data_IF_113512445176
#
_entry.id   IF_113512445176
#
_cell.length_a   1.000
_cell.length_b   1.000
_cell.length_c   1.000
_cell.angle_alpha   90.00
_cell.angle_beta   90.00
_cell.angle_gamma   90.00
#
_symmetry.space_group_name_H-M   'P 1'
#
loop_
_entity.id
_entity.type
_entity.pdbx_description
1 polymer ?
#
# COMPACT_ATOMS: atom_id res chain seq x y z
N UNK A 1 34.96 0.51 -5.86
CA UNK A 1 33.59 0.57 -5.01
C UNK A 1 32.39 -0.08 -5.58
N UNK A 2 31.72 -0.14 -4.76
CA UNK A 2 30.06 -1.00 -5.15
C UNK A 2 29.34 0.61 -5.44
N UNK A 3 28.82 0.68 -6.89
CA UNK A 3 27.91 1.66 -7.73
C UNK A 3 26.39 0.90 -7.31
N UNK A 4 25.61 2.13 -6.81
CA UNK A 4 23.76 1.87 -6.96
C UNK A 4 23.52 2.93 -7.86
N UNK A 5 22.58 2.26 -8.00
CA UNK A 5 21.89 3.82 -9.27
C UNK A 5 20.38 3.46 -8.61
N UNK A 6 19.32 4.42 -8.97
CA UNK A 6 18.44 4.89 -8.22
C UNK A 6 17.47 5.03 -9.44
N UNK A 7 16.21 3.85 -9.28
CA UNK A 7 15.25 4.23 -10.70
C UNK A 7 14.30 4.83 -9.96
N UNK A 8 13.13 5.51 -10.47
CA UNK A 8 11.59 6.10 -9.72
C UNK A 8 10.54 5.60 -10.74
N UNK A 9 9.28 5.23 -10.33
CA UNK A 9 7.99 5.42 -10.96
C UNK A 9 7.39 6.43 -10.28
N UNK A 10 6.55 7.27 -11.21
CA UNK A 10 5.39 8.01 -10.43
C UNK A 10 4.63 8.60 -11.50
N UNK A 11 3.63 7.07 -11.82
CA UNK A 11 2.57 7.89 -12.87
C UNK A 11 1.09 8.05 -12.51
N UNK A 12 0.59 8.82 -13.09
CA UNK A 12 -1.09 9.40 -13.08
C UNK A 12 -1.67 8.14 -12.39
N UNK A 13 -1.19 7.04 -13.69
CA UNK A 13 -2.51 5.88 -13.23
C UNK A 13 -1.90 4.64 -12.52
N UNK A 14 -0.84 5.19 -11.33
CA UNK A 14 -0.75 4.57 -9.86
C UNK A 14 -1.69 5.08 -8.99
N UNK A 15 -2.35 4.99 -9.20
CA UNK A 15 -3.84 5.74 -8.37
C UNK A 15 -4.21 4.34 -7.67
N UNK A 16 -5.49 4.48 -6.58
CA UNK A 16 -6.50 3.83 -6.00
C UNK A 16 -7.34 4.43 -5.63
N UNK A 17 -8.90 4.19 -5.92
CA UNK A 17 -9.80 5.11 -4.61
C UNK A 17 -10.28 3.98 -3.74
N UNK A 18 -10.29 4.27 -2.44
CA UNK A 18 -10.67 3.55 -1.12
C UNK A 18 -10.82 4.28 -0.53
N UNK A 19 -11.91 3.91 0.42
CA UNK A 19 -12.65 4.77 1.58
C UNK A 19 -12.03 3.48 3.07
N UNK A 20 -11.63 4.89 4.17
CA UNK A 20 -11.10 4.14 5.37
C UNK A 20 -11.34 5.22 6.31
N UNK A 21 -10.89 4.77 7.52
CA UNK A 21 -10.83 5.83 8.94
C UNK A 21 -9.51 5.71 9.86
N UNK A 22 -8.99 6.33 10.68
CA UNK A 22 -8.11 6.21 11.41
C UNK A 22 -8.63 5.95 12.84
N UNK A 23 -8.02 5.28 13.51
CA UNK A 23 -7.91 5.90 14.68
C UNK A 23 -6.71 6.34 15.22
N UNK A 24 -7.07 7.47 16.06
CA UNK A 24 -6.20 8.34 16.47
C UNK A 24 -5.57 8.05 17.92
N UNK A 25 -4.46 8.38 18.60
CA UNK A 25 -3.38 7.89 19.49
C UNK A 25 -4.94 8.02 21.08
N UNK A 26 -5.71 8.86 20.89
CA UNK A 26 -6.61 9.25 21.94
C UNK A 26 -7.55 8.09 22.14
N UNK A 27 -7.73 7.00 21.10
CA UNK A 27 -8.67 6.00 20.38
C UNK A 27 -10.38 6.17 19.81
N UNK A 28 -10.12 7.78 19.28
CA UNK A 28 -10.69 7.99 18.80
C UNK A 28 -10.89 7.68 17.19
N UNK A 29 -12.06 7.09 16.83
CA UNK A 29 -12.29 6.89 15.36
C UNK A 29 -12.88 8.22 14.18
N UNK A 30 -12.22 8.43 13.41
CA UNK A 30 -12.25 8.98 12.34
C UNK A 30 -13.47 8.45 11.52
N UNK A 31 -14.11 9.56 11.25
CA UNK A 31 -15.44 9.48 10.12
C UNK A 31 -15.11 8.24 9.05
N UNK A 32 -16.28 7.37 8.78
CA UNK A 32 -15.56 6.67 7.16
C UNK A 32 -15.80 7.56 5.68
N UNK A 33 -13.84 7.72 5.50
CA UNK A 33 -14.11 8.71 4.21
C UNK A 33 -13.48 7.88 2.96
N UNK A 34 -13.11 8.25 1.83
CA UNK A 34 -12.02 8.12 1.22
C UNK A 34 -11.69 9.57 0.05
N UNK A 35 -10.26 8.63 -0.47
CA UNK A 35 -9.42 9.24 -1.06
C UNK A 35 -9.03 8.70 -2.15
N UNK A 36 -9.01 9.34 -3.36
CA UNK A 36 -7.87 9.01 -4.76
C UNK A 36 -6.21 8.93 -4.37
N UNK A 37 -5.76 7.85 -3.85
CA UNK A 37 -4.66 7.96 -3.46
C UNK A 37 -3.85 7.52 -4.71
N UNK A 38 -2.55 8.36 -4.67
CA UNK A 38 -1.19 7.96 -5.94
C UNK A 38 -0.11 7.28 -4.86
N UNK A 39 -0.05 6.57 -6.10
CA UNK A 39 1.52 5.45 -5.21
C UNK A 39 2.79 6.55 -6.18
N UNK A 40 4.22 6.23 -5.63
CA UNK A 40 5.25 6.41 -6.09
C UNK A 40 6.07 5.55 -5.84
N UNK A 41 7.27 4.83 -6.55
CA UNK A 41 8.04 3.81 -6.04
C UNK A 41 9.57 4.03 -6.90
N UNK A 42 10.49 4.24 -5.78
CA UNK A 42 11.60 4.55 -6.08
C UNK A 42 12.32 2.87 -5.63
N UNK A 43 13.14 2.47 -6.52
CA UNK A 43 13.89 1.29 -6.13
C UNK A 43 15.74 1.80 -6.20
N UNK A 44 16.39 1.42 -5.51
CA UNK A 44 18.23 1.41 -5.37
C UNK A 44 18.29 -0.14 -5.64
N UNK A 45 19.75 0.00 -6.21
CA UNK A 45 19.95 -1.08 -6.54
C UNK A 45 21.30 -1.05 -7.32
N UNK A 46 22.19 -2.53 -8.43
CA UNK A 46 23.02 -2.37 -8.97
C UNK A 46 22.40 -2.55 -10.51
N UNK A 47 23.15 -2.31 -11.57
CA UNK A 47 22.91 -2.11 -12.86
C UNK A 47 22.85 -3.71 -13.26
N UNK A 48 22.54 -4.68 -14.03
CA UNK A 48 23.11 -5.47 -14.93
C UNK A 48 23.40 -5.51 -16.28
N UNK A 49 23.98 -6.59 -16.65
CA UNK A 49 24.73 -6.49 -17.80
C UNK A 49 24.19 -5.47 -19.14
N UNK A 50 22.91 -5.01 -19.08
CA UNK A 50 22.74 -4.37 -20.10
C UNK A 50 22.48 -2.71 -19.36
N UNK A 51 23.06 -2.36 -18.33
CA UNK A 51 23.10 -1.32 -17.49
C UNK A 51 21.95 -0.87 -16.89
N UNK A 52 20.91 -1.36 -16.82
CA UNK A 52 19.34 -1.28 -15.98
C UNK A 52 19.40 -1.38 -14.53
N UNK A 53 19.04 -1.14 -13.44
CA UNK A 53 18.42 -1.67 -12.37
C UNK A 53 17.26 -2.63 -12.61
N UNK A 54 16.27 -2.23 -13.11
CA UNK A 54 15.13 -2.77 -13.67
C UNK A 54 14.68 -2.24 -14.51
N UNK A 55 13.67 -3.45 -15.40
CA UNK A 55 13.30 -2.93 -17.07
C UNK A 55 11.70 -2.27 -16.64
N UNK A 56 11.61 -0.58 -16.80
CA UNK A 56 10.42 -0.22 -16.42
C UNK A 56 9.32 -0.60 -17.46
N UNK A 57 9.04 -1.09 -18.38
CA UNK A 57 7.99 -1.87 -18.94
C UNK A 57 7.52 -3.14 -18.03
N UNK A 58 8.49 -3.88 -17.40
CA UNK A 58 7.77 -4.89 -16.72
C UNK A 58 7.62 -4.58 -15.33
N UNK A 59 8.34 -3.73 -15.30
CA UNK A 59 7.82 -3.28 -13.71
C UNK A 59 7.04 -2.27 -13.58
N UNK A 60 7.26 -1.39 -14.21
CA UNK A 60 5.39 -0.57 -14.04
C UNK A 60 3.84 -1.37 -13.88
N UNK A 61 3.82 -2.50 -15.00
CA UNK A 61 2.54 -3.39 -14.26
C UNK A 61 2.24 -3.86 -13.22
N UNK A 62 3.50 -4.16 -12.39
CA UNK A 62 3.60 -4.65 -11.29
C UNK A 62 2.90 -3.50 -10.20
N UNK A 63 3.57 -2.52 -10.58
CA UNK A 63 2.58 -1.28 -9.58
C UNK A 63 1.61 -1.08 -9.47
N UNK A 64 1.43 -1.22 -10.97
CA UNK A 64 -0.03 -0.78 -11.13
C UNK A 64 -1.47 -2.01 -10.90
N UNK A 65 -0.50 -3.06 -10.87
CA UNK A 65 -0.88 -4.08 -10.23
C UNK A 65 -1.82 -4.72 -8.80
N UNK A 66 -0.78 -3.55 -8.11
CA UNK A 66 -0.60 -3.59 -6.90
C UNK A 66 -1.99 -2.50 -6.50
N UNK A 67 -1.82 -1.15 -7.00
CA UNK A 67 -2.79 -0.43 -6.84
C UNK A 67 -4.36 -0.92 -7.18
N UNK A 68 -4.47 -1.69 -8.22
CA UNK A 68 -5.74 -2.23 -8.93
C UNK A 68 -6.34 -2.99 -7.41
N UNK A 69 -5.34 -3.86 -6.91
CA UNK A 69 -5.95 -4.72 -5.85
C UNK A 69 -6.23 -3.69 -4.95
N UNK A 70 -6.61 -2.30 -4.45
CA UNK A 70 -6.63 -2.03 -3.05
C UNK A 70 -7.96 -0.65 -4.10
N UNK A 71 -8.08 -0.96 -5.25
CA UNK A 71 -9.36 0.04 -5.87
C UNK A 71 -10.39 0.14 -5.81
N UNK A 72 -11.24 0.67 -5.62
CA UNK A 72 -12.92 0.57 -5.01
C UNK A 72 -12.75 -0.01 -3.55
N UNK A 73 -11.89 -0.23 -3.13
CA UNK A 73 -12.62 -0.87 -1.58
C UNK A 73 -12.72 -0.10 -0.28
N UNK A 74 -13.60 -0.69 0.64
CA UNK A 74 -13.47 0.10 1.98
C UNK A 74 -11.64 -1.15 2.39
N UNK A 75 -10.83 0.06 2.85
CA UNK A 75 -9.53 -0.46 3.56
C UNK A 75 -9.96 -0.42 5.15
N UNK A 76 -9.90 -1.83 5.84
CA UNK A 76 -10.16 -1.76 7.35
C UNK A 76 -8.74 -2.46 7.83
N UNK A 77 -8.45 -2.20 8.62
CA UNK A 77 -7.17 -2.43 9.26
C UNK A 77 -7.88 -3.43 10.46
N UNK A 78 -7.00 -4.55 10.75
CA UNK A 78 -7.28 -5.82 11.38
C UNK A 78 -6.42 -6.21 12.74
N UNK A 79 -5.22 -5.15 12.47
CA UNK A 79 -4.62 -5.56 14.01
C UNK A 79 -5.21 -4.43 15.04
N UNK A 80 -5.42 -3.65 15.02
CA UNK A 80 -6.18 -2.53 15.44
C UNK A 80 -6.49 -2.80 17.13
N UNK A 81 -5.66 -2.57 18.13
CA UNK A 81 -6.90 -2.90 19.31
C UNK A 81 -8.18 -2.34 19.47
N UNK A 82 -8.13 -1.42 19.11
CA UNK A 82 -9.30 -0.62 19.78
C UNK A 82 -11.03 -0.93 18.91
N UNK A 83 -10.67 -1.69 17.40
CA UNK A 83 -12.13 -1.74 16.59
C UNK A 83 -11.83 -3.53 17.04
N UNK A 84 -13.06 -4.31 16.43
CA UNK A 84 -13.23 -5.42 16.36
C UNK A 84 -14.04 -5.96 15.14
N UNK A 85 -13.14 -6.16 14.30
CA UNK A 85 -13.56 -7.10 13.08
C UNK A 85 -14.01 -8.10 12.73
N UNK A 86 -15.52 -8.99 11.96
CA UNK A 86 -16.13 -9.80 12.48
C UNK A 86 -16.56 -10.56 10.94
N UNK A 87 -15.75 -11.72 10.40
CA UNK A 87 -16.92 -11.82 9.48
C UNK A 87 -18.22 -12.56 9.27
N UNK A 88 -19.31 -12.40 8.79
CA UNK A 88 -20.22 -12.84 9.27
C UNK A 88 -21.04 -13.53 7.80
N UNK A 89 -20.43 -14.19 6.91
CA UNK A 89 -21.08 -14.92 5.82
C UNK A 89 -20.51 -13.98 4.92
N UNK A 90 -21.49 -12.94 4.09
CA UNK A 90 -21.08 -12.29 2.83
C UNK A 90 -20.88 -10.91 3.89
N UNK A 91 -20.72 -10.69 4.71
CA UNK A 91 -20.62 -9.69 5.03
C UNK A 91 -18.72 -9.64 6.11
N UNK A 92 -18.67 -7.92 5.95
CA UNK A 92 -17.70 -7.93 7.29
C UNK A 92 -18.48 -6.58 8.23
N UNK A 93 -18.32 -7.08 9.69
CA UNK A 93 -18.53 -6.40 10.46
C UNK A 93 -17.52 -5.84 11.42
N UNK A 94 -17.58 -4.41 11.51
CA UNK A 94 -16.48 -3.52 11.87
C UNK A 94 -16.74 -3.11 13.73
N UNK A 95 -16.75 -3.12 14.68
CA UNK A 95 -16.75 -2.65 16.01
C UNK A 95 -16.32 -1.74 16.18
N UNK A 96 -16.73 -0.60 16.54
CA UNK A 96 -15.74 0.54 17.39
C UNK A 96 -16.88 1.20 19.08
N UNK A 97 -16.61 0.74 20.27
CA UNK A 97 -17.92 1.17 21.41
C UNK A 97 -18.89 0.77 20.63
N UNK A 98 -20.09 1.79 21.25
CA UNK A 98 -21.65 1.62 20.61
C UNK A 98 -21.87 1.01 19.14
N UNK A 99 -20.48 1.58 18.25
CA UNK A 99 -20.95 2.17 16.88
C UNK A 99 -20.64 0.54 16.10
N UNK A 100 -21.45 0.32 15.18
CA UNK A 100 -21.10 -1.18 14.04
C UNK A 100 -21.34 -0.27 12.58
N UNK A 101 -20.39 -0.63 11.66
CA UNK A 101 -20.42 -0.65 10.30
C UNK A 101 -20.83 -2.51 10.08
N UNK A 102 -21.26 -2.28 9.13
CA UNK A 102 -21.90 -3.59 8.14
C UNK A 102 -21.66 -3.22 6.75
N UNK A 103 -20.44 -4.14 6.17
CA UNK A 103 -20.00 -3.61 4.65
C UNK A 103 -20.38 -4.76 3.75
N UNK A 104 -20.47 -5.42 2.67
CA UNK A 104 -20.19 -6.15 1.84
C UNK A 104 -19.16 -6.63 1.79
N UNK A 105 -19.04 -8.42 1.81
CA UNK A 105 -17.68 -8.61 2.08
C UNK A 105 -16.70 -8.75 0.49
N UNK A 106 -17.34 -8.34 -0.21
CA UNK A 106 -16.91 -8.15 -1.89
C UNK A 106 -16.19 -6.78 -1.82
N UNK A 107 -16.86 -5.64 -0.99
CA UNK A 107 -16.56 -4.20 -1.02
C UNK A 107 -15.55 -3.89 0.10
N UNK A 108 -14.78 -5.25 0.76
CA UNK A 108 -13.56 -4.85 1.89
C UNK A 108 -12.39 -5.62 1.74
N UNK A 109 -11.53 -4.93 1.55
CA UNK A 109 -9.86 -5.88 2.13
C UNK A 109 -9.66 -5.55 3.80
N UNK A 110 -9.18 -6.75 4.34
CA UNK A 110 -8.72 -6.88 5.82
C UNK A 110 -7.02 -6.94 5.34
N UNK A 111 -6.59 -5.51 6.07
CA UNK A 111 -5.37 -5.11 5.75
C UNK A 111 -5.09 -5.71 7.35
N UNK A 112 -3.54 -6.54 7.32
CA UNK A 112 -2.60 -7.29 8.50
C UNK A 112 -2.36 -5.78 9.11
N UNK A 113 -2.97 -4.69 9.50
CA UNK A 113 -2.15 -3.43 10.11
C UNK A 113 -2.92 -2.82 10.93
N UNK A 114 -2.19 -1.96 12.05
CA UNK A 114 -3.34 -1.57 12.95
C UNK A 114 -3.29 -0.28 12.71
N UNK A 115 -3.09 0.47 11.72
CA UNK A 115 -4.00 1.20 11.45
C UNK A 115 -3.88 1.70 10.09
N UNK A 116 -4.59 2.28 9.01
CA UNK A 116 -4.70 2.67 7.56
C UNK A 116 -4.26 4.25 7.29
N UNK A 117 -3.25 4.40 7.97
CA UNK A 117 -2.53 5.92 7.57
C UNK A 117 -1.83 5.55 6.49
N UNK A 118 -1.20 6.93 6.02
CA UNK A 118 -0.29 6.69 4.44
C UNK A 118 0.58 6.14 5.15
N UNK A 119 1.37 6.46 5.98
CA UNK A 119 2.71 5.43 6.32
C UNK A 119 2.59 3.87 6.16
N UNK A 120 1.41 3.03 6.65
CA UNK A 120 1.10 2.08 6.92
C UNK A 120 0.67 1.67 5.43
N UNK A 121 0.43 1.95 4.45
CA UNK A 121 -0.38 1.57 3.31
C UNK A 121 0.74 1.72 2.36
N UNK A 122 1.85 2.98 2.65
CA UNK A 122 3.05 3.03 1.81
C UNK A 122 4.04 1.52 2.21
N UNK A 123 4.27 0.91 3.58
CA UNK A 123 4.81 -0.12 3.90
C UNK A 123 3.82 -1.25 3.33
N UNK A 124 2.30 -1.31 3.45
CA UNK A 124 1.70 -2.21 2.95
C UNK A 124 2.12 -2.51 1.19
N UNK A 125 2.01 -1.41 0.55
CA UNK A 125 2.08 -1.17 -1.18
C UNK A 125 3.91 -1.87 -1.52
N UNK A 126 4.56 -1.35 -0.58
CA UNK A 126 6.03 -1.91 -1.03
C UNK A 126 6.24 -3.47 -0.48
N UNK A 127 5.76 -3.90 0.67
CA UNK A 127 5.78 -5.21 0.83
C UNK A 127 4.95 -6.17 -0.15
N UNK A 128 3.88 -5.68 -1.02
CA UNK A 128 2.92 -6.52 -2.23
C UNK A 128 4.16 -6.30 -3.17
N UNK A 129 4.61 -4.99 -3.87
CA UNK A 129 5.75 -4.73 -4.76
C UNK A 129 6.87 -5.29 -4.42
N UNK A 130 7.44 -5.77 -3.23
CA UNK A 130 8.61 -6.52 -3.45
C UNK A 130 8.50 -8.35 -3.55
N UNK A 131 7.15 -8.85 -3.01
CA UNK A 131 6.99 -9.82 -3.52
C UNK A 131 7.23 -10.05 -4.78
N UNK A 132 6.30 -9.39 -5.77
CA UNK A 132 6.09 -9.90 -7.30
C UNK A 132 7.36 -9.78 -7.91
N UNK A 133 8.52 -8.24 -7.25
CA UNK A 133 9.80 -8.11 -7.96
C UNK A 133 10.49 -9.04 -7.61
N UNK A 134 11.01 -9.88 -6.40
CA UNK A 134 11.20 -11.13 -6.30
C UNK A 134 10.96 -12.70 -6.94
N UNK A 135 9.48 -12.43 -7.27
CA UNK A 135 8.84 -13.34 -8.16
C UNK A 135 9.43 -13.52 -9.71
N UNK A 136 9.19 -12.18 -9.98
CA UNK A 136 9.78 -11.81 -11.58
C UNK A 136 11.00 -11.86 -11.91
N UNK A 137 11.60 -11.05 -10.77
CA UNK A 137 12.89 -10.84 -11.06
C UNK A 137 14.04 -11.40 -10.11
N UNK A 138 14.35 -12.30 -9.94
CA UNK A 138 14.90 -13.09 -8.68
C UNK A 138 16.28 -13.03 -8.63
N UNK A 139 16.87 -12.48 -10.01
CA UNK A 139 18.20 -12.24 -9.99
C UNK A 139 18.78 -10.80 -10.08
N UNK A 140 17.91 -9.69 -10.18
CA UNK A 140 17.94 -8.43 -9.47
C UNK A 140 18.64 -8.04 -8.15
N UNK A 141 19.09 -7.38 -8.20
CA UNK A 141 20.04 -6.85 -7.16
C UNK A 141 19.64 -5.57 -6.45
N UNK A 142 18.44 -5.81 -6.02
CA UNK A 142 17.81 -4.28 -5.69
C UNK A 142 18.39 -4.54 -3.96
N UNK A 143 18.68 -3.28 -3.65
CA UNK A 143 19.56 -2.76 -2.17
C UNK A 143 17.94 -2.32 -1.20
N UNK A 144 17.35 -1.27 -1.55
CA UNK A 144 16.19 -0.82 -1.07
C UNK A 144 15.32 -0.17 -2.02
N UNK A 145 13.97 -0.38 -1.34
CA UNK A 145 13.18 0.25 -1.76
C UNK A 145 12.27 1.75 -0.57
N UNK A 146 11.55 2.50 -1.73
CA UNK A 146 11.22 3.59 -1.19
C UNK A 146 9.70 3.42 -1.90
N UNK A 147 8.10 3.80 -0.90
CA UNK A 147 6.81 4.12 -1.78
C UNK A 147 6.52 4.94 -1.05
N UNK A 148 5.98 6.30 -1.91
CA UNK A 148 4.88 7.00 -1.31
C UNK A 148 3.72 6.28 -1.63
N UNK A 149 2.64 7.19 -0.78
CA UNK A 149 1.10 7.06 -0.68
C UNK A 149 1.03 8.31 -0.31
N UNK A 150 0.21 8.59 -1.40
CA UNK A 150 0.06 10.57 -1.13
C UNK A 150 -1.94 10.36 -1.46
N UNK A 151 -2.29 10.73 -0.44
CA UNK A 151 -4.13 10.72 -0.09
C UNK A 151 -4.63 11.89 -0.72
N UNK A 152 -3.85 13.42 -0.23
CA UNK A 152 -4.26 14.39 -0.60
C UNK A 152 -2.93 15.16 -1.56
N UNK A 153 -3.40 15.98 -2.39
CA UNK A 153 -2.29 16.83 -2.96
C UNK A 153 -1.00 17.42 -1.85
N UNK A 154 -0.50 17.33 -1.17
CA UNK A 154 0.63 17.46 -0.78
C UNK A 154 1.02 16.93 0.30
N UNK A 155 0.22 16.06 0.74
CA UNK A 155 -0.25 15.05 2.01
C UNK A 155 0.61 13.44 1.92
N UNK A 156 1.78 13.33 1.84
CA UNK A 156 2.14 11.54 1.24
C UNK A 156 3.08 11.27 2.49
N UNK A 157 2.76 9.97 2.61
CA UNK A 157 3.17 8.92 3.70
C UNK A 157 4.38 8.12 2.71
N UNK A 158 5.51 8.05 3.58
CA UNK A 158 6.42 7.42 2.86
C UNK A 158 6.87 6.41 3.57
N UNK A 159 7.29 5.22 3.36
CA UNK A 159 8.13 4.29 3.15
C UNK A 159 9.30 3.47 3.12
N UNK A 160 10.49 3.71 4.05
CA UNK A 160 11.85 2.92 3.31
C UNK A 160 12.13 2.07 4.09
N UNK A 161 12.41 0.84 3.16
CA UNK A 161 12.98 -0.13 3.62
C UNK A 161 14.25 -0.71 2.83
N UNK A 162 15.16 -2.15 3.34
CA UNK A 162 15.75 -3.11 2.67
C UNK A 162 14.79 -4.00 1.84
N UNK A 163 15.53 -4.23 0.45
CA UNK A 163 14.58 -5.08 -0.08
C UNK A 163 14.88 -6.59 -0.19
#
# INVERSE_FOLDING_TARGET
MSRFFSIEVAKDYFNFASAHFLIFPDGQREPLHGHNYQVSVTLEGEIDHAGVVLDFITFKPLVKQVCDALDHRTLIQTESPIIKVNRRGQEIEVRYKTQRLLLPRQDVILLPLVNTSTELLAEHVADQIRREVRKKFPHARIRSMEVGVEEARGQRGMFRGEF
#
